data_IF_698098298534
#
_entry.id   IF_698098298534
#
_cell.length_a   1.000
_cell.length_b   1.000
_cell.length_c   1.000
_cell.angle_alpha   90.00
_cell.angle_beta   90.00
_cell.angle_gamma   90.00
#
_symmetry.space_group_name_H-M   'P 1'
#
loop_
_entity.id
_entity.type
_entity.pdbx_description
1 polymer ?
#
# COMPACT_ATOMS: atom_id res chain seq x y z
N UNK A 1 -4.64 27.30 5.87
CA UNK A 1 -4.78 25.62 6.05
C UNK A 1 -4.31 25.56 4.42
N UNK A 2 -3.24 24.09 4.55
CA UNK A 2 -2.93 23.47 3.18
C UNK A 2 -3.79 23.45 1.85
N UNK A 3 -3.94 24.33 1.48
CA UNK A 3 -4.71 23.79 0.44
C UNK A 3 -4.15 23.06 -1.33
N UNK A 4 -4.67 22.20 -1.60
CA UNK A 4 -4.48 21.67 -2.55
C UNK A 4 -5.76 21.21 -3.53
N UNK A 5 -5.79 21.28 -4.52
CA UNK A 5 -7.09 21.56 -5.90
C UNK A 5 -7.70 20.00 -5.25
N UNK A 6 -9.02 19.87 -5.37
CA UNK A 6 -9.70 19.07 -5.39
C UNK A 6 -9.36 18.08 -6.52
N UNK A 7 -9.29 16.44 -6.63
CA UNK A 7 -9.37 15.68 -7.54
C UNK A 7 -10.39 15.61 -8.88
N UNK A 8 -10.42 15.65 -9.75
CA UNK A 8 -11.66 15.22 -10.77
C UNK A 8 -11.96 13.54 -10.73
N UNK A 9 -10.94 13.17 -11.23
CA UNK A 9 -11.21 11.14 -11.21
C UNK A 9 -9.89 10.90 -10.87
N UNK A 10 -9.76 10.26 -9.83
CA UNK A 10 -8.72 9.62 -9.47
C UNK A 10 -8.47 8.61 -8.09
N UNK A 11 -7.86 8.61 -7.40
CA UNK A 11 -7.78 8.10 -5.86
C UNK A 11 -7.08 9.07 -5.01
N UNK A 12 -8.03 8.73 -3.72
CA UNK A 12 -7.23 9.60 -2.36
C UNK A 12 -6.83 8.96 -0.91
N UNK A 13 -5.68 8.20 -1.11
CA UNK A 13 -4.95 7.71 -0.11
C UNK A 13 -5.27 8.43 1.61
N UNK A 14 -5.88 8.07 2.30
CA UNK A 14 -6.44 9.15 3.24
C UNK A 14 -6.01 8.31 4.53
N UNK A 15 -5.84 8.93 5.74
CA UNK A 15 -5.59 8.39 7.40
C UNK A 15 -4.03 7.58 7.24
N UNK A 16 -2.82 7.73 6.40
CA UNK A 16 -1.62 6.98 6.05
C UNK A 16 -1.03 7.75 7.49
N UNK A 17 -0.39 6.84 8.32
CA UNK A 17 0.46 6.88 9.52
C UNK A 17 1.42 8.11 9.15
N UNK A 18 1.49 8.94 9.82
CA UNK A 18 2.58 9.91 9.93
C UNK A 18 3.82 8.82 9.80
N UNK A 19 5.03 9.78 8.74
CA UNK A 19 6.16 8.60 7.92
C UNK A 19 5.69 7.40 6.95
N UNK A 20 4.93 7.12 6.36
CA UNK A 20 4.22 5.79 5.68
C UNK A 20 4.21 6.43 4.67
N UNK A 21 3.74 7.79 4.66
CA UNK A 21 3.18 8.01 3.02
C UNK A 21 4.35 8.02 1.78
N UNK A 22 5.68 8.12 2.29
CA UNK A 22 6.55 8.55 1.40
C UNK A 22 7.08 6.74 0.63
N UNK A 23 6.97 6.28 2.25
CA UNK A 23 7.28 4.85 1.39
C UNK A 23 6.34 4.25 0.47
N UNK A 24 5.34 4.26 0.63
CA UNK A 24 4.07 4.14 0.13
C UNK A 24 4.18 4.58 -1.66
N UNK A 25 4.12 6.07 -1.68
CA UNK A 25 4.73 6.94 -2.71
C UNK A 25 5.67 5.94 -3.96
N UNK A 26 6.79 5.68 -3.38
CA UNK A 26 7.90 5.22 -4.03
C UNK A 26 7.72 3.63 -3.73
N UNK A 27 7.29 3.19 -3.25
CA UNK A 27 6.30 1.50 -3.95
C UNK A 27 5.54 1.68 -4.49
N UNK A 28 4.79 2.38 -4.72
CA UNK A 28 3.86 2.10 -5.71
C UNK A 28 4.24 3.11 -7.25
N UNK A 29 5.79 3.77 -7.16
CA UNK A 29 6.69 4.60 -8.23
C UNK A 29 5.62 5.57 -8.86
N UNK A 30 4.96 6.76 -7.79
CA UNK A 30 4.46 7.62 -8.09
C UNK A 30 5.36 8.65 -8.94
N UNK A 31 6.32 8.88 -8.52
CA UNK A 31 7.59 9.16 -8.90
C UNK A 31 7.56 9.67 -10.43
N UNK A 32 7.27 8.36 -10.98
CA UNK A 32 7.93 8.12 -12.70
C UNK A 32 6.31 8.07 -13.78
N UNK A 33 5.31 8.03 -13.14
CA UNK A 33 3.86 8.62 -13.63
C UNK A 33 3.83 9.82 -14.50
N UNK A 34 2.96 9.76 -15.28
CA UNK A 34 2.59 11.15 -16.41
C UNK A 34 1.58 11.46 -15.90
N UNK A 35 0.84 11.54 -14.90
CA UNK A 35 -0.44 12.30 -13.95
C UNK A 35 -0.41 13.16 -12.74
N UNK A 36 -0.84 14.00 -12.77
CA UNK A 36 -0.65 14.74 -11.46
C UNK A 36 -0.73 13.80 -9.94
N UNK A 37 0.59 13.93 -9.17
CA UNK A 37 0.09 13.26 -8.21
C UNK A 37 0.57 13.94 -6.48
N UNK A 38 -0.03 14.49 -5.79
CA UNK A 38 0.72 15.24 -4.39
C UNK A 38 0.36 14.16 -3.42
N UNK A 39 1.62 14.03 -2.74
CA UNK A 39 1.71 13.79 -1.13
C UNK A 39 1.98 14.95 -0.26
N UNK A 40 0.86 14.66 0.34
CA UNK A 40 1.09 15.53 1.63
C UNK A 40 1.25 14.77 3.42
N UNK A 41 2.37 15.24 3.80
CA UNK A 41 2.65 14.34 5.17
C UNK A 41 2.91 15.49 6.34
N UNK A 42 2.23 14.95 7.33
CA UNK A 42 2.37 15.37 8.96
C UNK A 42 1.06 16.06 8.60
N UNK A 43 0.06 16.84 8.21
CA UNK A 43 -1.22 17.32 7.90
C UNK A 43 -2.04 16.78 9.32
N UNK A 44 -2.64 17.96 10.03
CA UNK A 44 -3.73 18.00 10.91
C UNK A 44 -4.62 17.00 10.89
N UNK A 45 -4.90 16.15 11.56
CA UNK A 45 -6.12 15.44 11.56
C UNK A 45 -6.50 15.36 13.16
N UNK A 46 -8.54 15.52 12.86
CA UNK A 46 -8.89 15.02 14.18
C UNK A 46 -8.85 13.66 14.37
N UNK A 47 -8.91 12.87 13.73
CA UNK A 47 -8.77 11.12 14.48
C UNK A 47 -7.58 10.70 14.64
N UNK A 48 -6.51 11.07 14.22
CA UNK A 48 -5.11 10.36 14.32
C UNK A 48 -3.98 12.04 15.31
N UNK A 49 -4.47 12.56 15.50
CA UNK A 49 -3.75 14.25 15.92
C UNK A 49 -3.08 14.63 14.37
N UNK A 50 -2.16 13.52 13.65
CA UNK A 50 -1.34 14.29 12.29
C UNK A 50 -1.74 12.81 11.51
N UNK A 51 -1.33 12.89 10.47
CA UNK A 51 -1.28 12.25 9.02
C UNK A 51 -0.64 12.15 7.93
N UNK A 52 -0.34 11.52 7.18
CA UNK A 52 0.34 11.65 5.67
C UNK A 52 -1.22 11.33 4.44
N UNK A 53 -1.61 11.80 3.42
CA UNK A 53 -2.31 11.72 2.34
C UNK A 53 -1.31 11.16 1.14
N UNK A 54 -2.06 11.03 0.14
CA UNK A 54 -1.86 10.79 -0.70
C UNK A 54 -3.13 10.73 -1.91
N UNK A 55 -2.56 11.78 -3.14
CA UNK A 55 -3.58 12.21 -4.15
C UNK A 55 -3.20 12.07 -5.38
N UNK A 56 -3.99 11.05 -5.88
CA UNK A 56 -3.75 10.53 -7.77
C UNK A 56 -4.78 10.44 -8.70
N UNK A 57 -4.33 11.74 -9.44
CA UNK A 57 -5.21 12.16 -10.20
C UNK A 57 -5.32 11.64 -11.48
N UNK A 58 -6.23 10.10 -11.66
CA UNK A 58 -5.97 8.98 -12.63
C UNK A 58 -7.57 7.44 -12.55
N UNK A 59 -7.19 7.10 -13.99
CA UNK A 59 -8.41 6.41 -13.97
C UNK A 59 -7.54 4.49 -14.07
N UNK A 60 -6.33 4.44 -13.24
CA UNK A 60 -5.74 3.09 -12.90
C UNK A 60 -6.38 2.36 -12.03
N UNK A 61 -7.07 1.18 -11.97
CA UNK A 61 -7.09 -0.13 -11.10
C UNK A 61 -5.68 -0.34 -10.57
N UNK A 62 -5.12 0.62 -9.80
CA UNK A 62 -4.21 0.41 -9.07
C UNK A 62 -4.28 -0.88 -8.22
N UNK A 63 -3.55 -2.05 -7.78
CA UNK A 63 -3.59 -2.65 -6.47
C UNK A 63 -3.06 -2.24 -5.35
N UNK A 64 -4.24 -2.23 -4.62
CA UNK A 64 -4.03 -1.40 -3.22
C UNK A 64 -3.63 -2.16 -1.77
N UNK A 65 -3.80 -3.78 -2.30
CA UNK A 65 -4.32 -4.69 -1.25
C UNK A 65 -2.81 -4.58 -0.40
N UNK A 66 -1.52 -3.88 -1.23
CA UNK A 66 -0.36 -4.56 -0.19
C UNK A 66 -0.48 -3.45 0.56
N UNK A 67 -1.06 -2.37 0.32
CA UNK A 67 -0.89 -1.55 1.65
C UNK A 67 -1.09 -1.34 2.69
N UNK A 68 -2.34 -2.72 2.56
CA UNK A 68 -2.02 -3.04 4.27
C UNK A 68 -0.97 -3.97 5.34
N UNK A 69 -0.20 -4.01 4.11
CA UNK A 69 1.20 -4.65 4.86
C UNK A 69 2.08 -3.53 5.38
N UNK A 70 1.99 -1.73 4.71
CA UNK A 70 2.56 -0.73 5.38
C UNK A 70 2.03 -0.37 6.38
N UNK A 71 0.62 0.09 5.99
CA UNK A 71 -0.57 0.37 7.11
C UNK A 71 -1.82 0.50 7.30
N UNK A 72 -2.10 -0.34 8.19
CA UNK A 72 -3.29 -0.55 8.68
C UNK A 72 -4.45 0.66 8.91
N UNK A 73 -4.25 1.53 8.83
CA UNK A 73 -5.36 2.95 8.89
C UNK A 73 -5.72 3.31 7.66
N UNK A 74 -5.32 3.27 6.64
CA UNK A 74 -5.68 3.86 5.28
C UNK A 74 -6.75 3.42 4.99
N UNK A 75 -7.47 4.26 4.36
CA UNK A 75 -8.92 4.47 3.37
C UNK A 75 -8.59 4.81 2.57
N UNK A 76 -9.08 3.94 1.52
CA UNK A 76 -9.20 4.37 0.04
C UNK A 76 -10.06 5.26 -0.58
N UNK A 77 -10.43 5.99 -0.90
CA UNK A 77 -11.42 6.74 -1.63
C UNK A 77 -11.58 7.39 -2.87
N UNK A 78 -12.36 6.54 -3.68
CA UNK A 78 -12.19 6.66 -5.45
C UNK A 78 -12.83 7.76 -5.66
N UNK A 79 -12.42 8.63 -6.17
CA UNK A 79 -13.03 10.21 -6.68
C UNK A 79 -13.30 10.07 -8.42
N UNK A 80 -14.77 10.06 -8.76
CA UNK A 80 -15.31 10.38 -10.06
C UNK A 80 -16.56 11.45 -10.29
N UNK A 81 -16.00 12.77 -11.12
CA UNK A 81 -16.58 13.56 -11.58
C UNK A 81 -16.69 14.35 -10.57
N UNK A 82 -15.53 14.51 -9.40
CA UNK A 82 -15.37 15.32 -7.96
C UNK A 82 -15.49 14.81 -7.23
N UNK A 83 -16.32 13.62 -7.18
CA UNK A 83 -17.03 13.01 -5.90
C UNK A 83 -16.94 11.78 -5.49
N UNK A 84 -17.31 11.69 -4.33
CA UNK A 84 -16.50 10.80 -3.52
C UNK A 84 -17.43 9.43 -3.80
N UNK A 85 -17.16 7.98 -4.65
CA UNK A 85 -18.06 7.28 -5.32
C UNK A 85 -17.87 5.76 -4.90
N UNK A 86 -17.09 5.79 -4.46
CA UNK A 86 -16.55 4.66 -3.42
C UNK A 86 -15.44 4.38 -1.88
N UNK A 87 -15.52 4.20 -1.03
CA UNK A 87 -14.63 4.32 0.08
C UNK A 87 -14.30 2.56 0.68
N UNK A 88 -12.99 2.38 0.56
CA UNK A 88 -12.77 1.00 1.08
C UNK A 88 -11.42 1.10 2.20
N UNK A 89 -11.52 0.61 3.00
CA UNK A 89 -10.18 0.56 4.23
C UNK A 89 -9.14 -0.52 3.37
N UNK A 90 -8.04 -0.56 3.67
CA UNK A 90 -7.38 -1.45 3.02
C UNK A 90 -7.53 -2.73 4.37
N UNK A 91 -7.08 -3.95 3.82
CA UNK A 91 -7.34 -4.53 4.72
C UNK A 91 -5.60 -5.63 4.63
N UNK A 92 -5.32 -6.18 5.53
CA UNK A 92 -3.54 -7.32 5.30
C UNK A 92 -4.51 -8.70 4.48
N UNK A 93 -3.88 -8.43 3.49
CA UNK A 93 -3.96 -9.41 2.37
C UNK A 93 -3.76 -10.76 2.90
N UNK A 94 -4.45 -11.78 2.63
CA UNK A 94 -4.45 -13.08 2.73
C UNK A 94 -3.63 -14.09 2.06
N UNK A 95 -3.23 -13.33 0.75
CA UNK A 95 -2.13 -14.08 0.14
C UNK A 95 -1.95 -13.02 -0.73
N UNK A 96 -0.31 -12.91 -0.68
CA UNK A 96 0.79 -12.13 -1.10
C UNK A 96 1.36 -13.07 -2.50
N UNK A 97 1.95 -12.08 -3.49
CA UNK A 97 3.11 -12.40 -4.63
C UNK A 97 3.69 -11.48 -5.28
N UNK A 98 4.69 -11.78 -5.45
CA UNK A 98 6.24 -11.06 -5.50
C UNK A 98 6.11 -9.91 -5.12
N UNK A 99 5.89 -9.75 -3.76
CA UNK A 99 6.12 -8.66 -2.84
C UNK A 99 7.22 -8.01 -2.18
N UNK A 100 7.94 -9.30 -1.61
CA UNK A 100 8.65 -9.82 -0.71
C UNK A 100 9.70 -10.83 -0.81
N UNK A 101 10.67 -11.10 -0.68
CA UNK A 101 11.49 -12.21 -0.73
C UNK A 101 11.59 -13.52 0.35
N UNK A 102 11.53 -14.52 0.21
CA UNK A 102 11.70 -15.38 1.27
C UNK A 102 12.76 -15.56 2.35
N UNK A 103 12.65 -16.08 3.47
CA UNK A 103 14.23 -15.28 4.39
C UNK A 103 14.58 -17.09 4.29
N UNK A 104 14.06 -18.04 4.07
CA UNK A 104 14.73 -19.21 3.78
C UNK A 104 16.26 -19.22 2.66
N UNK A 105 17.22 -19.12 3.36
CA UNK A 105 17.81 -18.68 1.88
C UNK A 105 18.35 -19.93 0.95
N UNK A 106 18.03 -20.93 0.84
CA UNK A 106 17.58 -21.94 0.03
C UNK A 106 16.18 -22.31 -0.83
N UNK A 107 15.21 -21.41 -0.39
CA UNK A 107 13.75 -21.33 -1.37
C UNK A 107 14.27 -21.09 -2.75
N UNK A 108 13.20 -22.12 -3.42
CA UNK A 108 13.65 -21.66 -5.26
C UNK A 108 13.14 -20.22 -5.45
N UNK A 109 12.32 -19.42 -5.01
CA UNK A 109 12.07 -18.00 -4.99
C UNK A 109 13.02 -17.25 -4.95
N UNK A 110 14.68 -17.51 -4.43
CA UNK A 110 15.48 -16.55 -3.94
C UNK A 110 16.81 -17.07 -5.46
N UNK A 111 16.55 -17.90 -5.92
CA UNK A 111 17.49 -18.36 -7.24
C UNK A 111 16.91 -18.12 -8.69
N UNK A 112 15.80 -18.49 -8.46
CA UNK A 112 14.58 -18.22 -9.78
C UNK A 112 14.14 -17.14 -10.52
N UNK A 113 14.18 -16.20 -11.24
CA UNK A 113 13.87 -15.08 -11.48
C UNK A 113 12.43 -14.88 -11.80
N UNK A 114 12.05 -16.48 -12.36
CA UNK A 114 10.76 -16.88 -12.87
C UNK A 114 9.81 -16.96 -11.96
N UNK A 115 10.27 -18.11 -11.19
CA UNK A 115 9.52 -18.06 -9.69
C UNK A 115 9.13 -16.95 -8.55
N UNK A 116 7.99 -15.96 -8.87
CA UNK A 116 8.18 -15.34 -7.86
C UNK A 116 7.40 -15.49 -6.48
N UNK A 117 7.72 -15.04 -5.49
CA UNK A 117 7.09 -15.67 -3.98
C UNK A 117 6.06 -15.85 -4.20
N UNK A 118 5.79 -16.86 -3.19
CA UNK A 118 4.24 -16.42 -2.29
C UNK A 118 3.92 -17.10 -1.58
N UNK A 119 2.81 -16.39 -0.59
CA UNK A 119 2.72 -16.15 0.85
C UNK A 119 1.36 -16.53 1.38
N UNK A 120 0.90 -17.02 2.25
CA UNK A 120 -0.58 -17.04 2.72
C UNK A 120 -0.45 -16.66 4.34
N UNK A 121 -1.30 -16.02 4.09
CA UNK A 121 -0.87 -15.35 6.20
C UNK A 121 -1.62 -16.10 6.88
N UNK A 122 -0.23 -16.71 8.01
CA UNK A 122 -0.51 -17.23 9.31
C UNK A 122 -0.91 -16.69 10.74
N UNK A 123 -0.10 -14.89 10.49
CA UNK A 123 -0.70 -14.52 11.77
C UNK A 123 -0.43 -12.62 11.56
N UNK A 124 -2.09 -12.22 11.30
CA UNK A 124 -2.40 -10.75 11.23
C UNK A 124 -1.38 -9.97 11.90
N UNK A 125 -1.22 -10.31 13.61
CA UNK A 125 -0.37 -9.24 14.04
C UNK A 125 0.84 -9.30 14.03
N UNK A 126 1.59 -10.13 13.52
CA UNK A 126 2.73 -9.88 13.51
C UNK A 126 3.39 -9.91 11.69
N UNK A 127 2.27 -9.74 11.10
CA UNK A 127 2.28 -9.50 9.42
C UNK A 127 3.34 -11.34 9.46
N UNK A 128 3.37 -12.49 9.81
CA UNK A 128 3.93 -13.67 9.18
C UNK A 128 2.96 -14.02 8.20
N UNK A 129 4.36 -14.50 7.62
CA UNK A 129 3.72 -15.18 5.91
C UNK A 129 4.36 -17.04 6.16
N UNK A 130 3.13 -17.74 5.68
CA UNK A 130 4.39 -19.06 5.35
C UNK A 130 4.09 -19.11 3.49
N UNK A 131 5.78 -19.35 3.00
CA UNK A 131 5.74 -19.18 1.88
C UNK A 131 4.94 -20.44 1.35
N UNK A 132 4.61 -20.50 -0.05
CA UNK A 132 3.67 -21.51 -0.79
C UNK A 132 4.91 -22.65 -1.28
N UNK A 133 5.94 -22.34 -1.45
CA UNK A 133 7.21 -23.06 -1.76
C UNK A 133 7.66 -24.08 -0.62
N UNK A 134 8.45 -23.59 0.03
CA UNK A 134 9.31 -24.04 0.74
C UNK A 134 8.97 -24.05 2.37
N UNK A 135 7.34 -23.76 3.00
CA UNK A 135 6.79 -23.37 3.79
C UNK A 135 7.27 -22.64 5.15
N UNK A 136 8.40 -22.19 5.05
CA UNK A 136 9.19 -20.99 6.00
C UNK A 136 8.10 -20.20 6.28
N UNK A 137 8.47 -19.80 7.35
CA UNK A 137 7.29 -18.80 8.13
C UNK A 137 8.35 -17.49 7.56
N UNK A 138 7.73 -16.78 7.16
CA UNK A 138 8.50 -15.24 6.81
C UNK A 138 7.99 -13.82 7.40
N UNK A 139 8.52 -13.20 8.61
CA UNK A 139 7.88 -12.04 8.56
C UNK A 139 8.37 -10.98 7.78
N UNK A 140 6.82 -10.36 7.13
CA UNK A 140 6.84 -9.21 6.44
C UNK A 140 7.32 -8.06 7.17
N UNK A 141 8.43 -7.49 6.31
CA UNK A 141 9.74 -6.25 7.34
C UNK A 141 9.63 -5.51 6.06
N UNK A 142 9.34 -4.16 6.42
CA UNK A 142 9.46 -2.60 5.46
C UNK A 142 10.67 -2.34 5.61
#
# INVERSE_FOLDING_TARGET
MLEVTSIQKGIVLDHITVGNGLKIFNKLMLDQVDYPVVLLINVPSKFMGKKDIIKIENNIDIDLDFLGLIDHNISVNIIEDGALTQKKKVAIPNKVKGLFSCHNPRCITNFDDYVKPKFELVSPSTLSYQCEYCEEITEYRL
#
